data_IF_763321685092
#
_entry.id   IF_763321685092
#
_cell.length_a   1.000
_cell.length_b   1.000
_cell.length_c   1.000
_cell.angle_alpha   90.00
_cell.angle_beta   90.00
_cell.angle_gamma   90.00
#
_symmetry.space_group_name_H-M   'P 1'
#
loop_
_entity.id
_entity.type
_entity.pdbx_description
1 polymer ?
#
# COMPACT_ATOMS: atom_id res chain seq x y z
N UNK A 1 -1.16 -1.76 -33.68
CA UNK A 1 -0.69 -2.77 -32.35
C UNK A 1 -1.17 -2.10 -31.39
N UNK A 2 -1.48 -2.67 -30.11
CA UNK A 2 -1.62 -2.22 -29.30
C UNK A 2 -0.43 -2.06 -28.20
N UNK A 3 -0.03 -0.79 -27.67
CA UNK A 3 1.12 -0.81 -27.17
C UNK A 3 0.69 -1.17 -25.25
N UNK A 4 0.97 -2.33 -24.71
CA UNK A 4 0.82 -2.28 -23.19
C UNK A 4 0.81 -1.52 -22.35
N UNK A 5 0.93 -0.64 -21.58
CA UNK A 5 1.57 0.32 -20.42
C UNK A 5 2.33 -0.94 -19.26
N UNK A 6 3.48 -0.36 -19.17
CA UNK A 6 4.41 -1.46 -17.94
C UNK A 6 4.00 -0.98 -16.82
N UNK A 7 3.72 -2.25 -16.56
CA UNK A 7 3.45 -2.10 -14.51
C UNK A 7 4.44 -2.51 -13.70
N UNK A 8 4.64 -1.34 -12.82
CA UNK A 8 5.39 -1.69 -11.53
C UNK A 8 4.47 -2.70 -10.60
N UNK A 9 5.69 -3.10 -10.14
CA UNK A 9 5.57 -3.82 -8.61
C UNK A 9 5.02 -5.25 -8.70
N UNK A 10 4.21 -5.58 -8.23
CA UNK A 10 3.77 -5.20 -7.05
C UNK A 10 4.85 -5.43 -5.93
N UNK A 11 4.46 -4.32 -4.89
CA UNK A 11 4.92 -4.82 -3.80
C UNK A 11 4.41 -4.34 -2.64
N UNK A 12 4.75 -5.26 -1.22
CA UNK A 12 4.08 -5.53 -0.48
C UNK A 12 4.31 -5.16 0.90
N UNK A 13 4.24 -4.45 1.63
CA UNK A 13 4.26 -4.32 3.47
C UNK A 13 3.56 -5.04 4.10
N UNK A 14 3.69 -5.55 4.83
CA UNK A 14 2.41 -6.21 5.97
C UNK A 14 2.82 -5.87 7.30
N UNK A 15 1.46 -5.55 8.17
CA UNK A 15 1.35 -5.44 9.35
C UNK A 15 1.29 -6.26 9.99
N UNK A 16 1.73 -6.78 11.48
CA UNK A 16 1.50 -8.03 11.99
C UNK A 16 1.28 -7.88 13.78
N UNK A 17 0.95 -6.32 14.16
CA UNK A 17 0.92 -5.64 15.14
C UNK A 17 2.33 -5.77 15.68
N UNK A 18 3.43 -5.89 15.31
CA UNK A 18 5.05 -5.87 15.79
C UNK A 18 5.19 -4.45 14.98
N UNK A 19 6.30 -3.80 15.84
CA UNK A 19 7.02 -2.40 15.70
C UNK A 19 8.06 -2.38 14.31
N UNK A 20 7.47 -3.85 13.11
CA UNK A 20 8.70 -4.01 12.15
C UNK A 20 7.85 -4.50 11.15
N UNK A 21 7.34 -3.10 10.05
CA UNK A 21 6.83 -3.49 8.87
C UNK A 21 7.81 -4.77 7.82
N UNK A 22 7.08 -5.20 7.79
CA UNK A 22 7.79 -6.39 6.50
C UNK A 22 7.24 -6.39 4.96
N UNK A 23 8.45 -6.51 4.48
CA UNK A 23 8.10 -6.18 3.00
C UNK A 23 8.37 -7.84 2.05
N UNK A 24 7.99 -7.49 1.03
CA UNK A 24 7.90 -8.75 -0.14
C UNK A 24 7.58 -8.29 -1.34
N UNK A 25 7.81 -8.83 -2.34
CA UNK A 25 7.33 -8.73 -3.89
C UNK A 25 5.87 -9.27 -4.10
N UNK A 26 5.46 -9.95 -3.24
CA UNK A 26 3.94 -10.50 -3.81
C UNK A 26 3.39 -11.11 -2.09
N UNK A 27 1.92 -11.36 -1.74
CA UNK A 27 1.66 -11.61 -1.15
C UNK A 27 1.81 -12.80 -0.40
N UNK A 28 3.09 -14.00 -1.16
CA UNK A 28 3.24 -15.62 -0.86
C UNK A 28 4.65 -15.79 -0.51
N UNK A 29 5.20 -14.64 -0.76
CA UNK A 29 7.06 -14.68 -0.88
C UNK A 29 7.35 -14.79 0.98
N UNK A 30 8.41 -14.77 0.69
CA UNK A 30 9.06 -14.51 1.93
C UNK A 30 9.21 -13.11 2.61
N UNK A 31 9.23 -12.95 3.56
CA UNK A 31 8.96 -11.45 4.31
C UNK A 31 9.99 -11.20 5.09
N UNK A 32 10.29 -10.03 4.42
CA UNK A 32 11.98 -9.32 5.03
C UNK A 32 11.64 -7.94 5.63
N UNK A 33 12.13 -7.55 6.79
CA UNK A 33 12.15 -6.16 7.09
C UNK A 33 12.78 -5.23 6.44
N UNK A 34 13.57 -5.86 5.55
CA UNK A 34 14.21 -5.03 4.14
C UNK A 34 13.16 -4.50 3.25
N UNK A 35 13.12 -3.93 2.19
CA UNK A 35 12.83 -4.26 0.97
C UNK A 35 13.97 -5.43 0.06
N UNK A 36 12.85 -6.26 -0.60
CA UNK A 36 13.72 -7.27 -1.50
C UNK A 36 14.30 -6.79 -2.69
N UNK A 37 15.78 -6.70 -3.23
CA UNK A 37 16.26 -6.76 -4.54
C UNK A 37 14.95 -6.15 -5.59
N UNK A 38 15.21 -5.04 -5.89
CA UNK A 38 14.29 -4.37 -6.84
C UNK A 38 14.54 -3.22 -8.04
N UNK A 39 13.49 -2.61 -8.07
CA UNK A 39 14.42 -1.57 -9.28
C UNK A 39 13.94 -0.34 -8.31
N UNK A 40 14.19 1.48 -8.73
CA UNK A 40 14.06 2.18 -7.70
C UNK A 40 13.02 2.35 -7.83
N UNK A 41 12.00 2.28 -8.84
CA UNK A 41 10.45 2.51 -8.45
C UNK A 41 9.95 1.56 -7.48
N UNK A 42 10.23 0.05 -7.78
CA UNK A 42 10.13 -0.42 -6.41
C UNK A 42 10.03 0.07 -5.03
N UNK A 43 11.24 0.97 -5.13
CA UNK A 43 11.66 1.41 -3.67
C UNK A 43 10.57 2.92 -3.11
N UNK A 44 10.21 3.29 -4.65
CA UNK A 44 9.31 4.23 -4.10
C UNK A 44 7.82 3.59 -3.64
N UNK A 45 7.19 2.54 -4.65
CA UNK A 45 5.98 1.87 -4.26
C UNK A 45 6.33 1.41 -2.55
N UNK A 46 7.09 1.07 -1.84
CA UNK A 46 7.65 0.48 -0.91
C UNK A 46 7.57 1.31 0.17
N UNK A 47 8.09 2.66 -0.30
CA UNK A 47 7.60 4.31 0.83
C UNK A 47 6.09 4.21 0.47
N UNK A 48 5.42 4.46 -0.27
CA UNK A 48 3.91 4.55 -0.44
C UNK A 48 3.28 3.59 0.58
N UNK A 49 3.46 2.41 0.49
CA UNK A 49 3.19 1.04 1.05
C UNK A 49 3.39 0.84 2.52
N UNK A 50 4.68 1.21 2.95
CA UNK A 50 5.23 1.64 4.12
C UNK A 50 4.41 2.59 5.01
N UNK A 51 4.19 3.94 4.38
CA UNK A 51 3.35 5.05 4.89
C UNK A 51 1.82 5.05 4.94
N UNK A 52 1.18 4.36 3.87
CA UNK A 52 -0.23 3.89 4.30
C UNK A 52 -0.39 3.09 5.45
N UNK A 53 0.93 2.00 6.05
CA UNK A 53 0.66 1.06 7.11
C UNK A 53 0.61 2.17 8.49
N UNK A 54 1.70 2.96 8.27
CA UNK A 54 1.76 3.71 9.82
C UNK A 54 0.36 5.09 9.67
N UNK A 55 -0.20 5.19 8.57
CA UNK A 55 -1.04 6.37 8.34
C UNK A 55 -2.31 5.30 9.13
N UNK A 56 -2.50 4.04 8.66
CA UNK A 56 -3.75 3.20 9.32
C UNK A 56 -3.66 3.23 10.66
N UNK A 57 -2.30 3.37 11.08
CA UNK A 57 -2.14 2.98 12.51
C UNK A 57 -2.29 3.98 13.34
N UNK A 58 -1.69 5.21 12.71
CA UNK A 58 -2.16 6.41 13.49
C UNK A 58 -3.59 6.52 13.64
N UNK A 59 -4.30 6.86 12.81
CA UNK A 59 -5.81 6.45 12.35
C UNK A 59 -6.45 5.58 13.03
N UNK A 60 -5.97 4.82 13.18
CA UNK A 60 -6.84 3.56 14.36
C UNK A 60 -7.02 4.26 15.50
N UNK A 61 -5.10 4.87 16.21
CA UNK A 61 -5.44 5.36 17.38
C UNK A 61 -6.22 6.23 17.90
N UNK A 62 -6.46 7.24 16.68
CA UNK A 62 -7.22 8.41 16.82
C UNK A 62 -8.78 8.12 17.14
N UNK A 63 -9.30 6.62 16.39
CA UNK A 63 -10.69 5.68 16.62
C UNK A 63 -10.62 5.51 17.79
N UNK A 64 -9.33 5.02 18.86
CA UNK A 64 -9.34 4.26 19.77
C UNK A 64 -9.26 2.94 19.86
N UNK A 65 -9.26 2.57 17.94
CA UNK A 65 -9.33 1.19 17.63
C UNK A 65 -7.71 0.46 17.80
N UNK A 66 -8.00 -1.25 17.92
CA UNK A 66 -6.58 -2.16 17.78
C UNK A 66 -6.92 -2.33 16.22
N UNK A 67 -6.19 -3.21 15.39
CA UNK A 67 -5.73 -3.25 14.55
C UNK A 67 -5.35 -5.32 14.54
N UNK A 68 -5.97 -5.51 13.39
CA UNK A 68 -6.01 -7.05 13.15
C UNK A 68 -4.82 -6.74 12.07
N UNK A 69 -3.94 -7.99 12.21
CA UNK A 69 -3.26 -7.37 10.65
C UNK A 69 -3.42 -7.84 9.51
N UNK A 70 -2.83 -6.63 8.71
CA UNK A 70 -3.18 -6.69 7.00
C UNK A 70 -2.28 -6.23 6.32
N UNK A 71 -2.36 -6.34 4.97
CA UNK A 71 -1.24 -6.01 3.59
C UNK A 71 -1.85 -5.21 3.18
N UNK A 72 -0.34 -4.52 2.72
CA UNK A 72 -0.51 -3.48 2.09
C UNK A 72 0.15 -3.61 0.27
N UNK A 73 -0.71 -3.77 -0.88
CA UNK A 73 -0.35 -4.32 -1.79
C UNK A 73 0.12 -2.54 -3.00
N UNK A 74 1.03 -2.80 -3.28
CA UNK A 74 1.16 -1.03 -4.45
C UNK A 74 1.67 -1.57 -5.78
N UNK A 75 1.00 -1.13 -6.58
CA UNK A 75 1.15 -1.33 -8.39
C UNK A 75 1.31 -0.33 -8.75
N UNK A 76 2.34 -0.03 -9.35
CA UNK A 76 2.53 1.70 -10.41
C UNK A 76 2.27 1.30 -12.03
N UNK A 77 1.85 2.24 -12.64
CA UNK A 77 1.66 2.08 -14.11
C UNK A 77 2.42 3.58 -14.74
N UNK A 78 3.26 3.34 -15.80
CA UNK A 78 4.01 3.47 -16.08
C UNK A 78 3.51 4.38 -17.10
N UNK A 79 3.34 6.13 -17.62
CA UNK A 79 2.89 6.57 -18.66
C UNK A 79 3.62 6.03 -19.93
N UNK A 80 3.11 6.09 -20.82
CA UNK A 80 3.24 5.56 -22.37
C UNK A 80 3.99 6.95 -23.09
N UNK A 81 3.47 8.41 -22.42
CA UNK A 81 4.03 9.45 -23.20
C UNK A 81 5.32 9.92 -22.37
N UNK A 82 6.60 10.56 -22.81
CA UNK A 82 7.18 11.49 -22.03
C UNK A 82 7.01 12.65 -21.17
N UNK A 83 7.60 12.89 -20.18
CA UNK A 83 8.61 12.44 -19.90
C UNK A 83 8.38 10.73 -18.94
N UNK A 84 9.61 10.12 -18.71
CA UNK A 84 9.42 8.83 -18.12
C UNK A 84 9.05 8.61 -16.93
N UNK A 85 7.42 7.78 -16.55
CA UNK A 85 6.88 7.97 -15.05
C UNK A 85 6.24 7.57 -14.69
N UNK A 86 5.68 7.07 -13.46
CA UNK A 86 4.64 6.74 -12.99
C UNK A 86 3.67 7.71 -12.79
N UNK A 87 2.46 7.28 -13.63
CA UNK A 87 1.30 8.08 -14.09
C UNK A 87 0.31 7.71 -12.83
N UNK A 88 0.08 6.52 -12.58
CA UNK A 88 -1.27 6.31 -11.45
C UNK A 88 -0.19 4.76 -10.94
N UNK A 89 -0.40 5.33 -9.50
CA UNK A 89 -0.12 4.11 -8.33
C UNK A 89 -1.63 3.33 -7.95
N UNK A 90 -1.35 2.34 -7.07
CA UNK A 90 -2.84 1.63 -7.12
C UNK A 90 -2.62 0.89 -5.69
N UNK A 91 -3.11 1.87 -5.04
CA UNK A 91 -2.81 0.71 -2.91
C UNK A 91 -3.91 -0.12 -2.68
N UNK A 92 -3.67 -1.24 -2.27
CA UNK A 92 -4.49 -2.17 -2.26
C UNK A 92 -4.20 -2.34 -0.76
N UNK A 93 -5.08 -2.59 0.38
CA UNK A 93 -5.12 -2.61 1.69
C UNK A 93 -6.05 -4.13 1.80
N UNK A 94 -5.53 -5.20 1.86
CA UNK A 94 -5.64 -6.67 2.03
C UNK A 94 -6.20 -6.97 3.24
N UNK A 95 -7.11 -7.34 3.87
CA UNK A 95 -7.89 -7.91 5.04
C UNK A 95 -8.35 -7.10 5.39
N UNK A 96 -9.05 -7.59 6.74
CA UNK A 96 -10.19 -6.48 8.06
C UNK A 96 -9.21 -5.97 8.89
N UNK A 97 -9.34 -4.71 8.66
CA UNK A 97 -8.70 -3.75 9.84
C UNK A 97 -8.94 -3.97 11.33
N UNK A 98 -10.13 -4.31 11.36
CA UNK A 98 -11.12 -4.26 12.37
C UNK A 98 -12.64 -5.23 11.80
N UNK A 99 -13.34 -5.74 13.16
CA UNK A 99 -14.66 -6.71 13.44
C UNK A 99 -15.71 -5.35 12.39
N UNK A 100 -15.40 -4.36 13.12
CA UNK A 100 -16.57 -2.72 12.74
C UNK A 100 -16.18 -2.47 11.10
N UNK A 101 -16.62 -3.05 10.14
CA UNK A 101 -16.49 -2.52 8.95
C UNK A 101 -17.08 -0.41 8.91
N UNK A 102 -17.51 -0.32 9.59
CA UNK A 102 -17.73 1.12 9.30
C UNK A 102 -16.68 1.77 9.79
N UNK A 103 -16.04 1.32 10.85
CA UNK A 103 -14.79 2.55 11.57
C UNK A 103 -13.77 1.85 10.69
N UNK A 104 -13.64 0.87 10.04
CA UNK A 104 -12.80 0.55 9.30
C UNK A 104 -12.39 1.35 8.27
N UNK A 105 -13.73 1.40 7.67
CA UNK A 105 -13.74 2.39 6.16
C UNK A 105 -13.33 4.23 6.39
N UNK A 106 -13.66 4.38 7.60
CA UNK A 106 -13.07 5.50 8.31
C UNK A 106 -11.81 6.21 8.26
N UNK A 107 -11.30 4.79 9.03
CA UNK A 107 -9.49 4.65 9.12
C UNK A 107 -8.77 5.15 7.87
N UNK A 108 -9.61 3.97 7.11
CA UNK A 108 -9.06 4.01 5.50
C UNK A 108 -8.86 5.39 4.97
N UNK A 109 -10.31 5.65 4.93
CA UNK A 109 -10.27 7.50 4.27
C UNK A 109 -9.34 8.36 5.25
N UNK A 110 -9.16 8.36 6.36
CA UNK A 110 -8.29 9.55 7.11
C UNK A 110 -7.38 8.94 6.82
N UNK A 111 -6.61 7.58 7.10
CA UNK A 111 -5.20 7.50 6.88
C UNK A 111 -4.87 7.68 5.27
N UNK A 112 -5.84 7.87 4.05
CA UNK A 112 -5.05 8.56 3.01
C UNK A 112 -5.11 9.98 2.90
N UNK A 113 -5.89 10.25 3.52
CA UNK A 113 -5.92 11.95 3.75
C UNK A 113 -4.52 12.50 4.60
N UNK A 114 -4.22 11.72 5.24
CA UNK A 114 -2.99 12.11 5.97
C UNK A 114 -1.36 11.68 5.55
N UNK A 115 -2.02 10.80 4.61
CA UNK A 115 -0.30 9.98 4.24
C UNK A 115 0.80 11.06 2.92
N UNK A 116 1.55 11.40 4.17
CA UNK A 116 2.59 12.41 2.93
C UNK A 116 3.19 11.80 2.07
N UNK A 117 3.31 10.31 2.19
CA UNK A 117 4.09 10.47 1.10
C UNK A 117 2.92 10.31 -0.81
N UNK A 118 1.79 9.94 -0.60
CA UNK A 118 0.44 9.89 -1.32
C UNK A 118 0.80 11.30 -1.45
N UNK A 119 0.22 12.36 -0.44
CA UNK A 119 -0.29 14.09 -0.61
C UNK A 119 1.18 14.60 -1.52
N UNK A 120 2.36 14.00 -1.52
CA UNK A 120 4.04 14.23 -2.15
C UNK A 120 3.91 14.20 -3.65
N UNK A 121 3.13 12.72 -3.89
CA UNK A 121 3.52 12.35 -5.44
C UNK A 121 3.07 13.32 -6.38
N UNK A 122 3.22 13.75 -7.63
CA UNK A 122 2.12 14.16 -8.79
C UNK A 122 2.28 13.06 -9.49
N UNK A 123 1.30 11.98 -9.05
CA UNK A 123 0.63 11.29 -10.32
C UNK A 123 -0.61 10.89 -8.97
N UNK A 124 -1.93 10.16 -9.85
CA UNK A 124 -3.11 9.48 -9.12
C UNK A 124 -2.56 8.76 -8.65
N UNK A 125 -3.11 8.88 -6.90
CA UNK A 125 -2.95 7.63 -6.13
C UNK A 125 -4.11 7.42 -6.00
N UNK A 126 -4.94 5.82 -6.07
CA UNK A 126 -6.05 5.16 -5.72
C UNK A 126 -5.64 4.46 -4.30
N UNK A 127 -7.14 4.07 -3.48
CA UNK A 127 -6.44 3.18 -2.25
C UNK A 127 -7.85 2.67 -2.45
N UNK A 128 -7.74 1.16 -2.41
CA UNK A 128 -8.99 0.30 -2.02
C UNK A 128 -8.42 -0.93 -1.20
N UNK A 129 -9.92 -1.42 -0.28
CA UNK A 129 -9.43 -2.35 0.53
C UNK A 129 -10.49 -3.77 -0.40
N UNK A 130 -10.03 -4.82 0.14
CA UNK A 130 -9.98 -6.43 -0.37
C UNK A 130 -10.24 -6.98 0.62
N UNK A 131 -10.75 -8.57 0.93
CA UNK A 131 -10.61 -9.22 1.96
C UNK A 131 -9.56 -10.10 1.89
N UNK A 132 -9.32 -10.56 3.34
CA UNK A 132 -7.65 -11.61 2.92
C UNK A 132 -8.14 -12.79 2.50
N UNK A 133 -7.16 -12.93 1.44
CA UNK A 133 -7.31 -14.18 0.74
C UNK A 133 -7.75 -15.35 0.95
N UNK A 134 -8.89 -16.43 0.65
CA UNK A 134 -8.71 -17.85 1.71
C UNK A 134 -7.57 -18.56 1.58
N UNK A 135 -7.30 -19.24 3.01
CA UNK A 135 -6.10 -20.02 2.87
C UNK A 135 -6.55 -21.43 2.25
#
# INVERSE_FOLDING_TARGET
MKIKPKIFGPVVAFYDRSDTTRYALDLVSDQSPHLPAGSPVDMLLASLAYCIVKSVEWAAKEHNSGLLPFAVKVTGTKALDLPGRVEQMEVLIIGDLLADSAVAAQIVKLAKSICTVSNTLNCAVTVATEPAPDA
#
